data_IF_012732257552
#
_entry.id   IF_012732257552
#
_cell.length_a   1.000
_cell.length_b   1.000
_cell.length_c   1.000
_cell.angle_alpha   90.00
_cell.angle_beta   90.00
_cell.angle_gamma   90.00
#
_symmetry.space_group_name_H-M   'P 1'
#
loop_
_entity.id
_entity.type
_entity.pdbx_description
1 polymer ?
#
# COMPACT_ATOMS: atom_id res chain seq x y z
N UNK A 1 67.14 43.25 4.36
CA UNK A 1 65.78 44.01 3.92
C UNK A 1 64.96 42.68 4.62
N UNK A 2 64.30 42.26 5.03
CA UNK A 2 63.47 41.02 5.58
C UNK A 2 61.76 41.17 4.71
N UNK A 3 61.51 40.57 3.91
CA UNK A 3 60.40 40.41 2.82
C UNK A 3 59.54 39.64 3.71
N UNK A 4 58.81 40.24 4.26
CA UNK A 4 57.70 39.51 4.69
C UNK A 4 57.12 38.70 3.54
N UNK A 5 56.86 37.10 3.71
CA UNK A 5 56.08 36.48 2.63
C UNK A 5 54.67 36.54 3.46
N UNK A 6 53.90 37.42 2.70
CA UNK A 6 52.57 37.44 2.82
C UNK A 6 52.16 35.95 2.73
N UNK A 7 51.30 35.34 3.80
CA UNK A 7 50.70 34.09 4.35
C UNK A 7 49.83 33.90 2.34
N UNK A 8 49.86 32.75 2.26
CA UNK A 8 48.37 32.75 0.84
C UNK A 8 47.10 32.38 1.07
N UNK A 9 46.72 33.94 2.10
CA UNK A 9 45.45 33.54 3.03
C UNK A 9 44.07 33.22 2.10
N UNK A 10 44.23 34.08 0.55
CA UNK A 10 43.49 33.49 -0.14
C UNK A 10 43.06 32.45 -0.79
N UNK A 11 44.43 31.11 -0.77
CA UNK A 11 44.32 29.92 -1.67
C UNK A 11 43.50 29.02 -0.10
N UNK A 12 44.04 29.52 0.88
CA UNK A 12 43.60 29.23 2.46
C UNK A 12 41.79 29.08 2.45
N UNK A 13 41.85 30.53 2.37
CA UNK A 13 40.05 31.09 2.08
C UNK A 13 39.38 30.21 1.02
N UNK A 14 39.93 29.99 -0.11
CA UNK A 14 38.71 29.08 -1.57
C UNK A 14 38.85 28.07 -1.25
N UNK A 15 40.28 27.20 -0.07
CA UNK A 15 40.25 25.40 -0.36
C UNK A 15 39.05 24.99 0.96
N UNK A 16 39.37 25.88 1.86
CA UNK A 16 38.53 26.00 2.76
C UNK A 16 36.80 25.93 2.84
N UNK A 17 36.31 27.33 2.07
CA UNK A 17 35.43 27.51 1.50
C UNK A 17 34.74 26.18 0.33
N UNK A 18 35.33 25.58 -0.13
CA UNK A 18 35.47 25.06 -1.11
C UNK A 18 35.10 23.06 -0.60
N UNK A 19 35.76 22.96 0.66
CA UNK A 19 35.94 22.04 1.27
C UNK A 19 34.60 22.03 1.74
N UNK A 20 33.95 23.29 2.75
CA UNK A 20 32.74 23.69 3.52
C UNK A 20 31.33 23.27 2.62
N UNK A 21 31.58 23.52 1.38
CA UNK A 21 30.78 23.56 0.16
C UNK A 21 30.66 21.70 0.14
N UNK A 22 31.45 21.11 -0.18
CA UNK A 22 31.46 19.57 -0.58
C UNK A 22 31.07 19.02 0.60
N UNK A 23 31.39 19.45 2.03
CA UNK A 23 30.97 18.81 3.36
C UNK A 23 29.48 18.92 3.05
N UNK A 24 29.22 20.46 2.69
CA UNK A 24 27.72 20.45 3.31
C UNK A 24 26.64 19.31 2.28
N UNK A 25 26.92 19.25 0.76
CA UNK A 25 26.59 18.50 -0.36
C UNK A 25 26.48 17.23 -0.05
N UNK A 26 28.00 16.57 0.61
CA UNK A 26 27.75 15.24 1.09
C UNK A 26 26.94 15.18 1.92
N UNK A 27 26.52 15.56 2.99
CA UNK A 27 25.80 15.71 3.97
C UNK A 27 24.34 15.75 3.73
N UNK A 28 24.47 16.82 2.62
CA UNK A 28 22.53 16.73 2.57
C UNK A 28 22.30 15.75 1.10
N UNK A 29 23.04 15.02 0.64
CA UNK A 29 23.11 13.85 -0.25
C UNK A 29 22.90 12.91 0.74
N UNK A 30 23.30 12.36 2.22
CA UNK A 30 23.42 11.34 2.75
C UNK A 30 21.89 11.27 3.49
N UNK A 31 21.63 12.53 4.49
CA UNK A 31 20.52 13.12 4.94
C UNK A 31 19.27 13.66 4.52
N UNK A 32 19.59 14.37 3.53
CA UNK A 32 18.66 15.06 2.49
C UNK A 32 17.23 14.35 2.14
N UNK A 33 16.10 15.41 2.03
CA UNK A 33 14.66 14.09 1.56
C UNK A 33 15.01 14.01 -0.09
N UNK A 34 15.66 13.94 -0.67
CA UNK A 34 16.19 13.37 -1.80
C UNK A 34 17.42 12.04 -2.04
N UNK A 35 17.94 12.08 -0.39
CA UNK A 35 18.88 11.11 -0.28
C UNK A 35 18.20 9.28 -0.63
N UNK A 36 19.58 8.77 -0.67
CA UNK A 36 19.27 7.02 -0.96
C UNK A 36 18.43 6.56 -0.02
N UNK A 37 18.69 6.68 1.29
CA UNK A 37 17.38 6.45 2.23
C UNK A 37 16.28 7.34 1.95
N UNK A 38 16.09 7.54 1.98
CA UNK A 38 14.21 8.36 1.48
C UNK A 38 13.28 7.49 0.18
N UNK A 39 14.51 7.13 -0.76
CA UNK A 39 13.80 6.04 -1.94
C UNK A 39 13.39 4.99 -1.01
N UNK A 40 14.18 4.23 -0.04
CA UNK A 40 14.21 2.74 0.31
C UNK A 40 13.05 3.13 1.16
N UNK A 41 12.64 3.72 2.41
CA UNK A 41 11.68 4.19 2.65
C UNK A 41 10.54 4.11 2.43
N UNK A 42 9.98 5.09 0.94
CA UNK A 42 9.18 4.87 0.07
C UNK A 42 9.12 3.70 -0.55
N UNK A 43 9.95 2.86 -0.92
CA UNK A 43 9.38 1.67 -1.43
C UNK A 43 9.50 0.63 -0.47
N UNK A 44 9.84 0.84 0.52
CA UNK A 44 8.90 -0.35 2.01
C UNK A 44 8.00 0.07 2.11
N UNK A 45 7.36 1.28 2.07
CA UNK A 45 5.89 1.90 2.32
C UNK A 45 5.05 1.78 1.34
N UNK A 46 5.59 1.90 0.17
CA UNK A 46 4.67 1.70 -1.23
C UNK A 46 4.23 -0.29 -1.23
N UNK A 47 5.21 -1.09 -0.65
CA UNK A 47 5.09 -2.29 -0.81
C UNK A 47 3.84 -2.75 0.41
N UNK A 48 4.64 -1.83 1.26
CA UNK A 48 3.25 -2.50 2.58
C UNK A 48 1.44 -2.20 2.25
N UNK A 49 1.91 -0.84 1.23
CA UNK A 49 0.16 -0.30 0.92
C UNK A 49 -0.09 -1.21 -0.11
N UNK A 50 0.67 -1.67 -1.32
CA UNK A 50 -0.05 -2.10 -2.52
C UNK A 50 -0.38 -3.75 -1.88
N UNK A 51 0.00 -4.22 -0.60
CA UNK A 51 -0.11 -5.30 -0.25
C UNK A 51 -1.93 -5.19 1.05
N UNK A 52 -1.82 -3.99 1.36
CA UNK A 52 -3.17 -3.93 1.60
C UNK A 52 -4.10 -3.52 0.79
N UNK A 53 -4.07 -2.76 -0.19
CA UNK A 53 -4.76 -2.47 -1.32
C UNK A 53 -5.35 -3.70 -1.98
N UNK A 54 -4.41 -4.87 -1.96
CA UNK A 54 -4.90 -5.97 -2.70
C UNK A 54 -5.79 -7.23 -2.02
N UNK A 55 -5.60 -7.19 -0.44
CA UNK A 55 -6.78 -7.47 0.35
C UNK A 55 -7.71 -6.99 0.40
N UNK A 56 -7.91 -5.25 0.32
CA UNK A 56 -9.26 -4.80 0.49
C UNK A 56 -9.59 -4.83 -0.90
N UNK A 57 -9.05 -5.25 -2.19
CA UNK A 57 -9.84 -5.58 -3.03
C UNK A 57 -10.58 -6.88 -3.47
N UNK A 58 -10.10 -7.36 -2.52
CA UNK A 58 -10.19 -8.93 -2.52
C UNK A 58 -11.33 -8.86 -1.81
N UNK A 59 -12.21 -8.14 -0.39
CA UNK A 59 -12.83 -8.30 -0.03
C UNK A 59 -13.80 -7.47 -0.65
N UNK A 60 -13.73 -6.27 -1.20
CA UNK A 60 -14.56 -5.54 -1.89
C UNK A 60 -15.19 -6.62 -3.04
N UNK A 61 -14.35 -7.41 -3.85
CA UNK A 61 -15.18 -8.27 -4.96
C UNK A 61 -15.79 -9.37 -4.09
N UNK A 62 -15.35 -10.03 -3.25
CA UNK A 62 -15.86 -10.87 -2.28
C UNK A 62 -17.58 -10.46 -1.97
N UNK A 63 -17.52 -8.81 -1.11
CA UNK A 63 -18.97 -7.89 -0.75
C UNK A 63 -19.96 -8.16 -1.84
N UNK A 64 -18.96 -7.54 -3.40
CA UNK A 64 -20.00 -7.66 -4.54
C UNK A 64 -20.29 -9.16 -5.04
N UNK A 65 -19.57 -10.00 -4.50
CA UNK A 65 -20.45 -11.34 -5.51
C UNK A 65 -21.28 -11.24 -4.61
N UNK A 66 -21.38 -11.36 -3.19
CA UNK A 66 -22.58 -11.91 -2.10
C UNK A 66 -23.32 -10.66 -2.46
N UNK A 67 -23.80 -9.73 -2.53
CA UNK A 67 -24.06 -8.66 -3.16
C UNK A 67 -25.40 -9.10 -4.39
N UNK A 68 -24.35 -9.33 -5.75
CA UNK A 68 -24.90 -9.74 -6.63
C UNK A 68 -25.92 -11.05 -6.63
N UNK A 69 -25.51 -12.06 -5.57
CA UNK A 69 -25.74 -13.39 -5.50
C UNK A 69 -27.17 -13.11 -4.39
N UNK A 70 -27.19 -11.94 -3.97
CA UNK A 70 -28.70 -11.58 -2.82
C UNK A 70 -29.64 -10.91 -3.90
N UNK A 71 -28.78 -10.55 -5.20
CA UNK A 71 -30.16 -9.48 -5.68
C UNK A 71 -31.16 -10.07 -6.93
N UNK A 72 -32.41 -9.88 -6.87
CA UNK A 72 -33.19 -10.37 -7.22
C UNK A 72 -33.42 -11.88 -8.74
N UNK A 73 -32.60 -10.52 -9.56
CA UNK A 73 -32.03 -11.64 -10.60
C UNK A 73 -31.29 -12.91 -11.09
N UNK A 74 -30.55 -12.95 -9.35
CA UNK A 74 -29.78 -14.38 -9.21
C UNK A 74 -30.89 -15.07 -8.05
N UNK A 75 -31.10 -14.49 -7.42
CA UNK A 75 -32.01 -14.99 -6.12
C UNK A 75 -32.80 -16.04 -6.68
N UNK A 76 -32.73 -17.36 -6.49
CA UNK A 76 -32.85 -18.63 -7.17
C UNK A 76 -34.27 -18.55 -5.94
N UNK A 77 -36.04 -18.65 -6.23
CA UNK A 77 -36.70 -18.27 -5.46
C UNK A 77 -36.97 -19.83 -5.45
N UNK A 78 -36.56 -21.23 -6.33
CA UNK A 78 -36.72 -22.40 -6.02
C UNK A 78 -35.98 -23.07 -5.53
N UNK A 79 -34.64 -22.16 -5.46
CA UNK A 79 -33.49 -23.09 -4.15
C UNK A 79 -34.29 -22.35 -2.29
N UNK A 80 -34.53 -21.40 -2.73
CA UNK A 80 -35.23 -21.12 -1.28
C UNK A 80 -36.45 -21.83 -0.71
N UNK A 81 -37.53 -22.04 -2.32
CA UNK A 81 -38.30 -22.70 -1.47
C UNK A 81 -37.86 -24.38 -0.84
N UNK A 82 -37.27 -24.63 -1.85
CA UNK A 82 -36.67 -25.83 -1.38
C UNK A 82 -35.79 -25.79 0.19
N UNK A 83 -34.92 -24.95 0.63
CA UNK A 83 -34.17 -24.50 1.47
C UNK A 83 -35.30 -24.55 2.37
N UNK A 84 -36.22 -23.69 2.37
CA UNK A 84 -37.55 -23.73 3.45
C UNK A 84 -38.59 -25.07 3.56
N UNK A 85 -38.22 -25.77 2.38
CA UNK A 85 -39.00 -26.82 2.80
C UNK A 85 -38.24 -27.97 3.39
N UNK A 86 -36.97 -28.00 3.24
CA UNK A 86 -35.78 -28.85 4.29
C UNK A 86 -35.46 -28.08 5.38
N UNK A 87 -35.87 -27.06 5.48
CA UNK A 87 -35.88 -26.63 7.29
C UNK A 87 -36.95 -26.56 8.32
N UNK A 88 -37.90 -26.46 7.42
CA UNK A 88 -39.44 -25.69 8.37
C UNK A 88 -40.43 -27.13 7.98
N UNK A 89 -39.93 -28.30 7.15
CA UNK A 89 -40.65 -29.45 7.01
C UNK A 89 -42.52 -28.85 6.27
N UNK A 90 -42.18 -27.84 5.43
CA UNK A 90 -43.26 -27.71 4.60
C UNK A 90 -43.72 -29.02 3.63
N UNK A 91 -44.30 -29.81 3.99
CA UNK A 91 -45.05 -30.80 3.16
C UNK A 91 -46.41 -30.40 2.86
N UNK A 92 -46.60 -30.37 1.58
CA UNK A 92 -48.17 -29.83 1.25
C UNK A 92 -48.53 -30.78 1.20
N UNK A 93 -50.02 -30.55 1.86
CA UNK A 93 -50.90 -31.49 2.31
C UNK A 93 -51.15 -33.05 1.95
N UNK A 94 -50.97 -32.77 0.11
CA UNK A 94 -50.88 -33.66 -0.31
C UNK A 94 -50.24 -34.28 -1.53
N UNK A 95 -48.82 -34.73 -0.51
CA UNK A 95 -47.65 -35.35 -1.08
C UNK A 95 -47.36 -37.37 0.09
N UNK A 96 -47.46 -37.46 -0.81
CA UNK A 96 -47.05 -38.97 0.27
C UNK A 96 -45.96 -39.71 0.03
N UNK A 97 -45.04 -39.75 0.89
CA UNK A 97 -43.78 -40.50 0.73
C UNK A 97 -43.95 -42.31 0.86
N UNK A 98 -43.66 -42.55 -0.41
CA UNK A 98 -43.98 -43.97 -0.63
C UNK A 98 -42.17 -44.41 0.04
N UNK A 99 -41.97 -45.00 1.21
CA UNK A 99 -40.48 -45.87 1.76
C UNK A 99 -39.84 -46.88 0.61
#
# INVERSE_FOLDING_TARGET
MNRAKRAPLGVLLYFAGALMLGLYFTFAAVQGDFGVFKRAEIEAENRALTAELAVLQSEVARMENLTRRLSDNYLDLDLLDEQARDMLGMVRADEIVIR
#
